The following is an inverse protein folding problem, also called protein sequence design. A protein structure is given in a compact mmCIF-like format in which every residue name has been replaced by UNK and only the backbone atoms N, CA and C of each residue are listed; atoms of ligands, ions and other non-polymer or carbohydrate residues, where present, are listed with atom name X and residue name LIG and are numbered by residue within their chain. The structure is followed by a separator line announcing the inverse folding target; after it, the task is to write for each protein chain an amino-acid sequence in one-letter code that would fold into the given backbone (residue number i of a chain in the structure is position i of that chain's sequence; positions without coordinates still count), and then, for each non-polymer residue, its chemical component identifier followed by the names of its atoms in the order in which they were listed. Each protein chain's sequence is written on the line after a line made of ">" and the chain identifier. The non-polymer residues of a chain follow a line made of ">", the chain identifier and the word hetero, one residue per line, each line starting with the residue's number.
data_IF_735233786060
#
_entry.id   IF_735233786060
#
_cell.length_a   1.000
_cell.length_b   1.000
_cell.length_c   1.000
_cell.angle_alpha   90.00
_cell.angle_beta   90.00
_cell.angle_gamma   90.00
#
_symmetry.space_group_name_H-M   'P 1'
#
loop_
_entity.id
_entity.type
_entity.pdbx_description
1 polymer ?
#
# COMPACT_ATOMS: atom_id res chain seq x y z
N UNK A 1 17.21 10.90 -23.84
CA UNK A 1 18.48 10.57 -23.41
C UNK A 1 18.60 9.39 -22.62
N UNK A 2 19.94 8.76 -22.76
CA UNK A 2 20.34 7.92 -21.78
C UNK A 2 20.97 8.24 -20.60
N UNK A 3 20.46 8.08 -19.52
CA UNK A 3 20.71 8.68 -17.88
C UNK A 3 21.33 7.51 -17.12
N UNK A 4 21.89 7.51 -16.06
CA UNK A 4 21.94 6.61 -15.05
C UNK A 4 20.96 6.82 -13.58
N UNK A 5 19.84 5.86 -13.74
CA UNK A 5 18.95 6.25 -12.47
C UNK A 5 19.22 5.60 -11.26
N UNK A 6 19.13 5.93 -10.49
CA UNK A 6 19.52 5.36 -8.72
C UNK A 6 18.38 5.22 -8.53
N UNK A 7 17.75 4.13 -7.61
CA UNK A 7 17.30 3.44 -6.35
C UNK A 7 17.68 3.51 -5.80
N UNK A 8 17.13 3.78 -4.12
CA UNK A 8 17.90 3.57 -3.08
C UNK A 8 16.75 2.73 -1.84
N UNK A 9 16.84 1.79 -1.21
CA UNK A 9 15.97 0.95 -0.87
C UNK A 9 16.49 0.38 0.49
N UNK A 10 15.61 0.84 1.68
CA UNK A 10 16.04 0.80 3.10
C UNK A 10 15.45 -1.27 3.46
N UNK A 11 16.71 -1.85 4.01
CA UNK A 11 16.45 -3.24 4.19
C UNK A 11 15.08 -4.26 4.74
N UNK A 12 14.54 -3.43 5.22
CA UNK A 12 13.56 -3.39 5.94
C UNK A 12 12.43 -3.69 5.43
N UNK A 13 11.93 -3.13 3.79
CA UNK A 13 11.20 -2.78 2.84
C UNK A 13 11.50 -4.36 2.01
N UNK A 14 11.94 -5.27 2.11
CA UNK A 14 12.35 -6.62 1.47
C UNK A 14 11.94 -7.70 2.48
N UNK A 15 10.86 -7.20 4.37
CA UNK A 15 10.50 -8.18 4.71
C UNK A 15 9.04 -8.25 4.42
N UNK A 16 8.73 -9.89 4.30
CA UNK A 16 7.13 -9.86 3.99
C UNK A 16 6.47 -9.85 5.32
N UNK A 17 5.03 -9.60 5.12
CA UNK A 17 4.71 -9.74 6.23
C UNK A 17 3.01 -8.40 5.75
N UNK A 18 2.46 -7.75 6.26
CA UNK A 18 0.97 -6.84 6.49
C UNK A 18 2.02 -5.54 6.36
N UNK A 19 1.80 -4.58 5.70
CA UNK A 19 2.31 -3.53 5.24
C UNK A 19 0.96 -2.35 4.84
N UNK A 20 0.85 -1.10 5.65
CA UNK A 20 0.14 0.04 5.10
C UNK A 20 1.56 0.38 3.83
N UNK A 21 0.60 1.08 2.72
CA UNK A 21 1.62 1.90 1.23
C UNK A 21 1.13 3.18 1.18
N UNK A 22 1.38 4.46 0.47
CA UNK A 22 1.05 5.10 0.28
C UNK A 22 1.73 5.39 -0.86
N UNK A 23 1.78 5.47 -2.51
CA UNK A 23 2.24 6.03 -3.63
C UNK A 23 2.31 7.69 -3.85
N UNK A 24 2.84 8.16 -3.54
CA UNK A 24 2.98 9.46 -3.54
C UNK A 24 3.62 9.97 -5.22
N UNK A 25 3.02 10.63 -6.21
CA UNK A 25 3.31 10.24 -7.36
C UNK A 25 3.14 11.88 -8.04
N UNK A 26 4.36 12.60 -8.19
CA UNK A 26 4.68 13.80 -8.10
C UNK A 26 4.37 14.24 -9.49
N UNK A 27 3.46 15.06 -10.28
CA UNK A 27 3.25 15.59 -11.58
C UNK A 27 3.27 16.74 -12.00
N UNK A 28 3.07 17.36 -13.20
CA UNK A 28 3.07 18.73 -13.63
C UNK A 28 1.68 19.30 -12.57
N UNK A 29 0.22 19.16 -12.85
CA UNK A 29 -0.28 19.47 -12.54
C UNK A 29 -0.62 19.19 -10.81
N UNK A 30 0.12 18.94 -10.23
CA UNK A 30 0.20 18.42 -8.59
C UNK A 30 0.56 17.02 -8.43
N UNK A 31 0.15 16.87 -6.50
CA UNK A 31 0.46 15.24 -5.94
C UNK A 31 -0.62 14.59 -6.40
N UNK A 32 -0.72 13.15 -7.14
CA UNK A 32 -1.72 12.14 -6.76
C UNK A 32 -0.98 11.26 -5.96
N UNK A 33 -1.97 10.59 -5.25
CA UNK A 33 -1.75 9.49 -4.40
C UNK A 33 -2.76 7.95 -4.57
N UNK A 34 -1.91 7.01 -4.34
CA UNK A 34 -2.34 5.86 -3.96
C UNK A 34 -2.30 5.14 -2.83
N UNK A 35 -3.46 4.78 -2.16
CA UNK A 35 -3.13 3.90 -1.11
C UNK A 35 -3.09 2.58 -1.27
N UNK A 36 -2.50 1.79 -0.66
CA UNK A 36 -2.22 0.13 -1.12
C UNK A 36 -1.74 -0.34 0.37
N UNK A 37 -2.12 -1.77 0.44
CA UNK A 37 -1.82 -2.67 1.48
C UNK A 37 -0.50 -4.04 0.94
N UNK A 38 -0.35 -4.87 2.09
CA UNK A 38 0.01 -6.01 1.68
C UNK A 38 -0.88 -7.02 2.42
N UNK A 39 -0.85 -8.18 1.53
CA UNK A 39 -1.89 -9.38 2.60
C UNK A 39 -2.86 -9.20 1.52
N UNK A 40 -3.09 -10.55 0.83
CA UNK A 40 -3.59 -10.54 -0.52
C UNK A 40 -5.04 -11.39 -0.37
N UNK A 41 -5.61 -11.03 -0.99
CA UNK A 41 -7.63 -11.09 -0.81
C UNK A 41 -7.53 -12.98 -1.57
N UNK A 42 -6.36 -13.15 -1.86
CA UNK A 42 -6.80 -14.75 -2.54
C UNK A 42 -5.44 -15.63 -2.66
N UNK A 43 -4.34 -14.92 -1.75
CA UNK A 43 -3.80 -16.16 -1.29
C UNK A 43 -3.16 -15.86 0.10
N UNK A 44 -2.58 -16.72 0.51
CA UNK A 44 -2.59 -16.77 2.01
C UNK A 44 -1.08 -16.24 2.45
N UNK A 45 -0.46 -15.23 1.53
CA UNK A 45 0.82 -14.60 1.25
C UNK A 45 0.65 -13.51 1.52
N UNK A 46 1.63 -12.60 2.25
CA UNK A 46 1.23 -11.18 3.21
C UNK A 46 2.72 -11.28 1.97
N UNK A 47 3.15 -10.13 0.82
CA UNK A 47 4.25 -9.64 0.45
C UNK A 47 5.00 -8.64 0.79
N UNK A 48 6.52 -8.19 0.95
CA UNK A 48 7.20 -6.92 1.05
C UNK A 48 6.62 -5.86 -0.19
N UNK A 49 6.78 -4.39 0.45
CA UNK A 49 6.47 -3.39 -0.30
C UNK A 49 7.25 -3.27 -2.05
N UNK A 50 8.44 -3.56 -1.58
CA UNK A 50 9.21 -3.93 -2.58
C UNK A 50 9.04 -4.85 -3.68
N UNK A 51 8.34 -6.21 -3.64
CA UNK A 51 7.47 -6.60 -4.55
C UNK A 51 6.69 -6.08 -5.14
N UNK A 52 6.01 -5.30 -4.36
CA UNK A 52 4.55 -4.30 -4.98
C UNK A 52 4.86 -3.29 -5.76
N UNK A 53 6.17 -2.56 -5.67
CA UNK A 53 6.73 -1.82 -6.37
C UNK A 53 7.03 -1.79 -7.81
N UNK A 54 7.21 -2.78 -8.13
CA UNK A 54 7.59 -3.40 -9.98
C UNK A 54 5.95 -3.65 -10.35
N UNK A 55 5.13 -4.70 -9.54
CA UNK A 55 4.17 -5.26 -9.86
C UNK A 55 2.78 -3.71 -10.29
N UNK A 56 2.64 -2.60 -9.39
CA UNK A 56 1.83 -1.65 -9.57
C UNK A 56 1.91 -0.73 -10.92
N UNK A 57 3.46 -0.52 -10.97
CA UNK A 57 3.84 0.10 -12.31
C UNK A 57 4.02 -0.95 -13.70
N UNK A 58 4.02 -1.95 -13.04
CA UNK A 58 4.79 -2.45 -14.78
C UNK A 58 3.36 -2.91 -15.80
N UNK A 59 3.58 -3.69 -16.33
CA UNK A 59 2.31 -3.95 -17.42
C UNK A 59 1.74 -5.20 -17.30
N UNK A 60 1.74 -6.46 -16.42
CA UNK A 60 0.77 -7.54 -16.02
C UNK A 60 -0.49 -6.48 -15.84
N UNK A 61 -1.62 -7.28 -16.40
CA UNK A 61 -2.75 -6.41 -16.33
C UNK A 61 -3.61 -6.73 -14.64
N UNK A 62 -3.49 -7.71 -13.92
CA UNK A 62 -3.57 -8.18 -12.79
C UNK A 62 -2.88 -7.69 -11.50
N UNK A 63 -2.06 -6.75 -12.05
CA UNK A 63 -0.86 -5.89 -10.96
C UNK A 63 -0.61 -4.79 -11.07
N UNK A 64 -1.03 -3.90 -12.44
CA UNK A 64 -0.62 -2.43 -12.22
C UNK A 64 -1.66 -1.71 -12.17
N UNK A 65 -2.03 -2.07 -11.05
CA UNK A 65 -3.31 -0.74 -10.43
C UNK A 65 -2.64 0.72 -10.48
N UNK A 66 -1.81 0.99 -10.11
CA UNK A 66 -1.19 2.43 -9.93
C UNK A 66 -1.59 3.00 -11.37
N UNK A 67 -0.55 2.10 -12.11
CA UNK A 67 -0.24 2.78 -13.90
C UNK A 67 -1.43 2.86 -14.19
N UNK A 68 -2.67 1.78 -14.01
CA UNK A 68 -3.56 2.35 -14.23
C UNK A 68 -4.68 3.19 -14.41
N UNK A 69 -4.45 4.02 -12.71
CA UNK A 69 -5.43 4.65 -12.28
C UNK A 69 -4.72 5.85 -13.03
N UNK A 70 -3.41 6.09 -12.80
CA UNK A 70 -2.45 7.43 -14.31
C UNK A 70 -3.07 7.28 -15.06
N UNK A 71 -3.06 6.44 -15.96
CA UNK A 71 -3.07 6.59 -17.31
C UNK A 71 -4.86 7.06 -17.37
N UNK A 72 -5.91 6.34 -16.73
CA UNK A 72 -6.92 7.14 -16.98
C UNK A 72 -7.29 8.42 -16.18
N UNK A 73 -6.31 9.44 -15.47
CA UNK A 73 -6.09 10.37 -15.70
C UNK A 73 -5.23 11.11 -16.42
N UNK A 74 -4.79 10.83 -18.11
CA UNK A 74 -4.28 11.07 -18.77
C UNK A 74 -3.03 11.55 -18.70
N UNK A 75 -2.01 10.88 -17.33
CA UNK A 75 -1.08 11.08 -17.16
C UNK A 75 -0.10 10.27 -17.91
N UNK A 76 1.33 10.42 -18.15
CA UNK A 76 2.41 9.48 -18.84
C UNK A 76 2.74 9.24 -17.79
N UNK A 77 3.09 7.81 -17.82
CA UNK A 77 3.87 7.15 -16.44
C UNK A 77 5.63 7.31 -16.81
N UNK A 78 6.12 7.40 -18.27
CA UNK A 78 7.14 7.46 -18.18
C UNK A 78 8.19 8.75 -18.56
N UNK A 79 6.81 9.59 -18.94
CA UNK A 79 7.84 11.06 -19.06
C UNK A 79 7.81 12.36 -18.06
N UNK A 80 6.49 12.00 -17.23
CA UNK A 80 6.60 13.25 -16.23
C UNK A 80 6.46 13.20 -15.07
N UNK A 81 6.62 11.98 -14.45
CA UNK A 81 6.23 11.62 -13.06
C UNK A 81 7.29 11.16 -12.17
N UNK A 82 7.56 11.51 -11.26
CA UNK A 82 8.53 10.94 -9.85
C UNK A 82 7.59 9.76 -9.13
N UNK A 83 8.08 9.21 -8.32
CA UNK A 83 6.98 8.43 -7.54
C UNK A 83 7.82 7.88 -6.23
N UNK A 84 7.41 8.16 -5.13
CA UNK A 84 7.81 7.77 -4.13
C UNK A 84 6.95 6.83 -3.43
N UNK A 85 7.19 6.16 -2.93
CA UNK A 85 6.74 4.72 -1.69
C UNK A 85 7.14 5.17 -0.18
N UNK A 86 5.99 5.27 0.19
CA UNK A 86 5.75 5.21 1.88
C UNK A 86 5.38 4.63 2.42
N UNK A 87 5.78 3.51 2.65
CA UNK A 87 5.47 2.12 3.53
C UNK A 87 5.64 1.96 4.81
N UNK A 88 4.82 1.63 5.80
CA UNK A 88 4.61 1.24 7.62
C UNK A 88 4.13 -0.09 7.36
N UNK A 89 5.11 -0.65 7.95
CA UNK A 89 5.12 -1.92 8.88
C UNK A 89 6.41 -2.62 8.74
N UNK A 90 6.58 -3.95 8.90
CA UNK A 90 4.95 -5.15 8.47
C UNK A 90 4.23 -4.81 9.90
N UNK A 91 3.31 -4.26 10.36
CA UNK A 91 2.01 -3.87 11.36
C UNK A 91 1.94 -5.03 12.02
N UNK A 92 2.02 -6.24 10.90
CA UNK A 92 1.46 -7.98 11.37
C UNK A 92 2.61 -8.70 10.72
N UNK A 93 3.09 -9.77 11.39
CA UNK A 93 4.28 -10.97 10.54
C UNK A 93 3.46 -11.18 9.32
N UNK A 94 4.15 -11.89 8.40
CA UNK A 94 3.03 -12.77 7.65
C UNK A 94 2.92 -14.32 7.79
N UNK A 95 2.10 -14.54 7.65
CA UNK A 95 1.67 -16.39 8.38
C UNK A 95 2.52 -17.26 8.12
N UNK A 96 2.96 -17.55 9.20
CA UNK A 96 4.33 -18.71 8.84
C UNK A 96 3.85 -19.96 8.19
N UNK A 97 4.50 -20.72 7.31
CA UNK A 97 4.31 -21.53 6.37
C UNK A 97 4.41 -22.97 6.95
N UNK A 98 3.77 -23.47 7.86
CA UNK A 98 4.54 -24.95 9.04
C UNK A 98 3.90 -26.03 7.95
N UNK A 99 3.76 -26.23 6.39
CA UNK A 99 3.25 -27.28 5.99
C UNK A 99 2.14 -27.75 5.89
N UNK A 100 0.84 -26.76 6.37
CA UNK A 100 -0.56 -26.88 6.31
C UNK A 100 -0.85 -26.46 4.89
N UNK A 101 -2.44 -27.07 4.48
CA UNK A 101 -2.20 -26.75 3.15
C UNK A 101 -3.14 -25.02 2.75
N UNK A 102 -3.61 -24.59 1.87
CA UNK A 102 -3.39 -23.36 1.18
C UNK A 102 -4.91 -22.60 1.93
N UNK A 103 -5.87 -23.81 2.28
CA UNK A 103 -7.06 -22.95 3.11
C UNK A 103 -7.11 -22.70 4.04
N UNK A 104 -6.51 -23.90 4.73
CA UNK A 104 -5.80 -23.61 6.57
C UNK A 104 -4.88 -22.23 6.71
N UNK A 105 -4.23 -22.40 5.84
CA UNK A 105 -3.08 -20.87 5.89
C UNK A 105 -4.15 -19.60 5.53
N UNK A 106 -5.20 -19.79 4.55
CA UNK A 106 -5.89 -18.85 4.42
C UNK A 106 -6.76 -18.29 5.99
N UNK A 107 -7.44 -19.65 6.53
CA UNK A 107 -8.17 -18.94 7.48
C UNK A 107 -7.13 -18.48 8.81
N UNK A 108 -6.37 -18.33 8.72
CA UNK A 108 -5.07 -17.68 9.57
C UNK A 108 -4.76 -16.33 8.88
N UNK A 109 -4.61 -16.01 7.73
CA UNK A 109 -4.73 -15.21 7.13
C UNK A 109 -5.16 -13.89 7.08
N UNK A 110 -6.68 -14.40 6.89
CA UNK A 110 -8.11 -13.73 6.91
C UNK A 110 -8.24 -12.84 7.50
N UNK A 111 -8.20 -12.97 9.26
CA UNK A 111 -8.53 -12.17 10.11
C UNK A 111 -7.29 -10.96 9.85
N UNK A 112 -5.93 -11.20 9.64
CA UNK A 112 -4.72 -10.64 9.77
C UNK A 112 -5.11 -9.48 8.62
N UNK A 113 -5.15 -10.08 7.39
CA UNK A 113 -5.68 -9.35 6.14
C UNK A 113 -6.72 -8.75 6.50
N UNK A 114 -8.00 -8.66 6.88
CA UNK A 114 -9.14 -7.99 7.70
C UNK A 114 -9.14 -6.88 8.23
N UNK A 115 -7.67 -6.75 9.35
CA UNK A 115 -7.61 -5.46 9.72
C UNK A 115 -7.05 -4.57 9.31
N UNK A 116 -5.65 -4.64 8.16
CA UNK A 116 -5.23 -3.97 7.78
C UNK A 116 -5.86 -3.54 6.59
N UNK A 117 -6.60 -4.09 5.66
CA UNK A 117 -8.03 -3.86 4.88
C UNK A 117 -8.80 -2.72 5.66
N UNK A 118 -9.33 -2.45 6.88
CA UNK A 118 -9.83 -1.79 7.28
C UNK A 118 -8.91 -0.39 7.45
N UNK A 119 -7.63 -0.69 7.92
CA UNK A 119 -6.54 0.73 8.40
C UNK A 119 -5.95 1.10 6.70
N UNK A 120 -6.14 0.42 5.50
CA UNK A 120 -6.07 0.83 4.55
C UNK A 120 -7.61 1.16 3.89
N UNK A 121 -8.76 1.36 4.28
CA UNK A 121 -9.79 2.49 3.92
C UNK A 121 -9.60 3.42 5.07
N UNK A 122 -8.91 3.49 6.45
CA UNK A 122 -9.05 4.52 7.11
C UNK A 122 -7.68 5.88 6.50
N UNK A 123 -7.27 5.14 6.15
CA UNK A 123 -6.07 5.82 5.32
C UNK A 123 -6.36 6.68 4.13
N UNK A 124 -6.88 5.92 3.55
CA UNK A 124 -7.39 6.26 1.90
C UNK A 124 -8.50 7.57 1.95
N UNK A 125 -9.50 7.12 3.39
CA UNK A 125 -10.65 8.20 3.54
C UNK A 125 -10.15 9.36 4.38
N UNK A 126 -8.66 9.34 5.13
CA UNK A 126 -8.05 10.08 5.88
C UNK A 126 -7.64 11.02 5.25
N UNK A 127 -6.63 10.96 4.31
CA UNK A 127 -5.90 11.31 3.14
C UNK A 127 -6.99 12.41 2.47
N UNK A 128 -8.33 11.64 2.00
CA UNK A 128 -9.12 12.37 1.18
C UNK A 128 -9.71 13.38 2.02
N UNK A 129 -9.77 13.29 3.15
CA UNK A 129 -10.68 14.30 4.01
C UNK A 129 -10.02 15.68 4.35
N UNK A 130 -8.79 14.89 4.23
CA UNK A 130 -7.40 16.38 4.75
C UNK A 130 -7.15 17.09 3.77
N UNK A 131 -7.80 16.46 2.56
CA UNK A 131 -7.38 17.28 1.11
C UNK A 131 -6.14 16.57 -0.20
N UNK A 132 -5.65 15.84 0.53
CA UNK A 132 -5.24 15.03 -0.89
C UNK A 132 -5.67 14.66 -1.58
N UNK A 133 -4.86 14.40 -3.15
CA UNK A 133 -6.01 13.75 -4.34
C UNK A 133 -5.45 12.59 -4.48
N UNK A 134 -6.46 11.40 -3.86
CA UNK A 134 -6.41 9.99 -3.62
C UNK A 134 -6.92 9.78 -4.74
N UNK A 135 -6.24 8.57 -5.40
CA UNK A 135 -6.92 8.22 -6.70
C UNK A 135 -7.70 6.78 -6.73
N UNK A 136 -7.61 6.38 -5.66
CA UNK A 136 -8.37 5.04 -5.56
C UNK A 136 -9.46 5.13 -4.28
N UNK A 137 -10.25 3.92 -4.54
CA UNK A 137 -11.17 4.24 -3.44
C UNK A 137 -11.31 2.39 -2.75
N UNK A 138 -11.24 2.82 -1.26
CA UNK A 138 -10.57 1.44 -0.65
C UNK A 138 -12.41 0.60 -0.10
N UNK A 139 -13.22 0.23 -0.61
CA UNK A 139 -14.57 -0.50 0.00
C UNK A 139 -14.32 -1.66 1.10
N UNK A 140 -14.22 -0.94 2.28
CA UNK A 140 -13.71 -2.23 2.95
C UNK A 140 -14.73 -2.03 4.46
N UNK A 141 -15.84 -2.82 4.73
CA UNK A 141 -16.53 -3.28 5.26
C UNK A 141 -15.96 -3.99 6.98
N UNK A 142 -14.62 -3.97 7.15
CA UNK A 142 -14.41 -4.83 8.69
C UNK A 142 -14.12 -3.21 9.23
N UNK A 143 -14.02 -4.26 10.36
CA UNK A 143 -13.96 -3.19 12.22
C UNK A 143 -12.38 -3.42 12.38
N UNK A 144 -11.96 -2.30 13.17
CA UNK A 144 -10.44 -2.53 13.69
C UNK A 144 -10.73 -3.76 15.03
N UNK A 145 -10.10 -4.29 15.52
CA UNK A 145 -10.45 -4.69 17.39
C UNK A 145 -9.58 -3.88 17.93
N UNK A 146 -9.51 -4.00 19.43
CA UNK A 146 -8.81 -3.05 19.66
C UNK A 146 -7.21 -2.76 20.18
N UNK A 147 -6.77 -4.19 19.12
CA UNK A 147 -5.50 -4.50 18.61
C UNK A 147 -4.34 -3.49 17.68
N UNK A 148 -6.05 -3.98 16.57
CA UNK A 148 -5.98 -2.67 15.59
C UNK A 148 -6.22 -1.49 15.95
N UNK A 149 -6.61 -0.89 16.53
CA UNK A 149 -7.05 0.79 16.69
C UNK A 149 -5.42 1.27 17.18
N UNK A 150 -4.92 0.47 18.24
CA UNK A 150 -3.60 0.64 18.88
C UNK A 150 -2.54 0.96 17.57
N UNK A 151 -2.68 -0.09 16.81
CA UNK A 151 -1.76 -0.53 15.29
C UNK A 151 -2.14 0.62 14.58
N UNK A 152 -3.46 1.13 14.08
CA UNK A 152 -3.60 1.96 13.21
C UNK A 152 -2.95 3.13 13.85
N UNK A 153 -3.62 3.61 14.99
CA UNK A 153 -3.07 5.26 16.01
C UNK A 153 -1.28 5.15 15.25
N UNK A 154 -0.55 4.30 15.88
CA UNK A 154 0.91 4.05 15.29
C UNK A 154 1.17 4.61 13.99
N UNK A 155 0.76 4.03 13.09
CA UNK A 155 0.54 3.35 11.74
C UNK A 155 0.16 5.49 11.16
N UNK A 156 -0.76 5.58 11.00
CA UNK A 156 -1.27 7.20 11.42
C UNK A 156 -0.59 7.91 11.12
N UNK A 157 0.11 8.12 12.90
CA UNK A 157 1.21 8.97 13.38
C UNK A 157 2.35 8.93 12.53
N UNK A 158 2.75 7.79 12.12
CA UNK A 158 4.34 7.62 11.20
C UNK A 158 3.82 8.30 9.63
N UNK A 159 2.54 8.18 9.03
CA UNK A 159 1.81 8.65 7.65
C UNK A 159 2.13 10.39 8.05
N UNK A 160 1.41 10.88 8.90
CA UNK A 160 1.54 12.46 9.69
C UNK A 160 2.81 12.80 9.20
N UNK A 161 4.07 12.35 9.37
CA UNK A 161 5.02 12.78 8.94
C UNK A 161 5.55 13.17 7.55
N UNK A 162 4.47 12.70 6.59
CA UNK A 162 4.46 12.69 5.29
C UNK A 162 3.29 13.68 4.73
N UNK A 163 2.82 13.06 5.48
CA UNK A 163 0.95 13.96 5.18
C UNK A 163 0.39 14.37 6.33
N UNK A 164 0.69 15.91 7.18
CA UNK A 164 0.43 16.73 8.26
C UNK A 164 -1.13 17.09 8.54
N UNK A 165 -1.52 17.18 7.60
CA UNK A 165 -2.85 17.30 7.68
C UNK A 165 -3.66 16.10 7.68
N UNK A 166 -3.39 14.89 7.57
CA UNK A 166 -3.56 13.70 8.08
C UNK A 166 -4.29 13.41 9.71
N UNK A 167 -5.78 14.15 10.16
CA UNK A 167 -6.48 13.94 11.06
C UNK A 167 -6.60 12.98 11.94
#
# INVERSE_FOLDING_TARGET
>A
MTALHQFSLPGPMLRRGFWLYVWRVESPNGAVHYVGRTGDNSSPRATAPYTRMGQHLGFIKNQNALRKHLEKRGLSVEDSLSFDLLAHGPIYPEVDHDGSDRDTLMERHKPIRNQVGAMEKLLCDGLREAGYDVMNIVNCRWELSAEGEEKWAAAKEAFRQAFPALR
#
